data_IF_469249965461
#
_entry.id   IF_469249965461
#
_cell.length_a   1.000
_cell.length_b   1.000
_cell.length_c   1.000
_cell.angle_alpha   90.00
_cell.angle_beta   90.00
_cell.angle_gamma   90.00
#
_symmetry.space_group_name_H-M   'P 1'
#
loop_
_entity.id
_entity.type
_entity.pdbx_description
1 polymer ?
#
# COMPACT_ATOMS: atom_id res chain seq x y z
N UNK A 1 0.54 -17.17 29.54
CA UNK A 1 1.34 -16.32 30.19
C UNK A 1 1.60 -15.59 29.77
N UNK A 2 0.51 -14.50 29.59
CA UNK A 2 0.77 -13.27 28.87
C UNK A 2 1.72 -12.26 29.20
N UNK A 3 2.82 -12.27 28.09
CA UNK A 3 3.83 -10.99 28.04
C UNK A 3 3.22 -9.97 27.38
N UNK A 4 2.27 -9.16 28.38
CA UNK A 4 1.75 -7.78 27.85
C UNK A 4 3.17 -6.94 27.43
N UNK A 5 3.79 -7.16 26.45
CA UNK A 5 4.75 -5.58 26.60
C UNK A 5 3.89 -4.54 26.70
N UNK A 6 4.33 -3.42 27.27
CA UNK A 6 3.62 -2.39 27.67
C UNK A 6 3.88 -1.72 26.22
N UNK A 7 2.77 -0.95 25.61
CA UNK A 7 3.02 -0.08 24.76
C UNK A 7 4.45 1.05 24.94
N UNK A 8 4.89 1.29 24.03
CA UNK A 8 5.91 2.08 24.34
C UNK A 8 5.47 3.25 24.94
N UNK A 9 6.22 3.88 25.62
CA UNK A 9 5.49 4.92 26.08
C UNK A 9 6.17 6.56 26.03
N UNK A 10 6.61 6.27 24.48
CA UNK A 10 7.45 7.27 24.01
C UNK A 10 7.50 7.70 22.69
N UNK A 11 6.50 7.08 21.74
CA UNK A 11 6.70 7.05 20.48
C UNK A 11 6.18 9.10 19.91
N UNK A 12 5.41 9.76 20.65
CA UNK A 12 4.78 11.33 20.55
C UNK A 12 4.64 11.77 21.95
N UNK A 13 6.04 12.36 22.74
CA UNK A 13 5.55 13.03 24.14
C UNK A 13 4.66 14.36 24.46
N UNK A 14 4.62 15.04 22.92
CA UNK A 14 4.02 16.13 22.86
C UNK A 14 2.80 15.70 22.48
N UNK A 15 2.37 14.86 21.96
CA UNK A 15 0.96 14.53 21.37
C UNK A 15 0.73 15.29 19.84
N UNK A 16 1.99 15.53 19.12
CA UNK A 16 1.96 16.29 17.99
C UNK A 16 1.17 15.35 16.35
N UNK A 17 1.71 13.83 16.52
CA UNK A 17 1.30 13.07 15.86
C UNK A 17 -0.30 12.51 15.80
N UNK A 18 -0.76 13.01 14.45
CA UNK A 18 -1.94 12.76 14.53
C UNK A 18 -2.57 11.00 13.85
N UNK A 19 -3.55 10.65 14.50
CA UNK A 19 -3.94 9.07 14.01
C UNK A 19 -4.17 8.65 12.65
N UNK A 20 -4.91 9.83 12.17
CA UNK A 20 -4.47 9.78 10.48
C UNK A 20 -3.14 10.34 10.06
N UNK A 21 -2.59 9.81 9.10
CA UNK A 21 -1.50 10.82 8.56
C UNK A 21 -1.87 11.40 7.49
N UNK A 22 -1.62 12.54 7.31
CA UNK A 22 -1.18 13.48 6.43
C UNK A 22 -0.29 13.91 5.87
N UNK A 23 0.80 13.09 5.10
CA UNK A 23 2.04 13.75 5.18
C UNK A 23 2.72 13.77 3.74
N UNK A 24 3.59 13.87 3.56
CA UNK A 24 4.66 13.45 2.14
C UNK A 24 5.33 11.85 1.78
N UNK A 25 5.42 11.06 2.81
CA UNK A 25 5.72 10.39 3.04
C UNK A 25 5.81 9.38 1.49
N UNK A 26 7.09 8.59 0.83
CA UNK A 26 7.08 7.59 0.05
C UNK A 26 7.45 6.52 0.58
N UNK A 27 7.12 5.45 -0.58
CA UNK A 27 7.42 4.06 -0.31
C UNK A 27 8.89 3.69 -0.78
N UNK A 28 9.56 4.81 -1.28
CA UNK A 28 10.91 4.72 -2.52
C UNK A 28 10.81 4.65 -3.44
N UNK A 29 9.71 4.41 -4.14
CA UNK A 29 9.46 4.26 -5.73
C UNK A 29 9.56 5.56 -6.28
N UNK A 30 9.26 6.56 -5.80
CA UNK A 30 8.73 7.60 -6.37
C UNK A 30 9.28 9.37 -5.11
N UNK A 31 9.62 9.87 -5.25
CA UNK A 31 10.20 11.08 -4.74
C UNK A 31 8.92 11.84 -3.98
N UNK A 32 9.33 12.40 -2.32
CA UNK A 32 8.57 12.70 -1.73
C UNK A 32 7.32 14.27 -2.42
N UNK A 33 5.92 13.42 -2.25
CA UNK A 33 5.32 15.05 -2.78
C UNK A 33 4.84 15.93 -1.55
N UNK A 34 5.31 17.25 -1.94
CA UNK A 34 4.77 18.50 -0.85
C UNK A 34 3.44 18.12 -0.41
N UNK A 35 2.59 18.67 0.24
CA UNK A 35 2.02 18.73 0.92
C UNK A 35 0.86 20.41 0.13
N UNK A 36 -0.28 20.62 -0.42
CA UNK A 36 -0.58 21.80 -0.81
C UNK A 36 -1.11 22.30 0.61
N UNK A 37 -1.49 23.27 0.34
CA UNK A 37 -2.65 24.54 1.21
C UNK A 37 -3.74 23.72 1.73
N UNK A 38 -4.70 22.96 1.20
CA UNK A 38 -5.30 22.46 2.02
C UNK A 38 -4.77 21.37 2.94
N UNK A 39 -4.08 20.30 2.50
CA UNK A 39 -3.24 19.94 2.94
C UNK A 39 -2.63 20.21 4.89
N UNK A 40 -2.57 21.03 4.38
CA UNK A 40 -1.63 22.11 5.71
C UNK A 40 -2.81 22.20 6.29
N UNK A 41 -3.78 22.82 5.84
CA UNK A 41 -4.83 23.30 6.52
C UNK A 41 -5.74 22.22 7.50
N UNK A 42 -5.86 21.29 6.61
CA UNK A 42 -6.55 19.49 7.50
C UNK A 42 -5.78 19.78 8.31
N UNK A 43 -4.57 19.34 8.47
CA UNK A 43 -3.46 18.82 9.89
C UNK A 43 -4.10 19.84 10.56
N UNK A 44 -3.38 21.09 10.23
CA UNK A 44 -4.08 22.62 11.39
C UNK A 44 -5.08 22.21 12.20
N UNK A 45 -6.11 22.04 11.52
CA UNK A 45 -7.95 21.74 12.01
C UNK A 45 -7.75 20.74 13.00
N UNK A 46 -7.24 19.76 12.13
CA UNK A 46 -7.19 18.09 13.19
C UNK A 46 -6.16 18.46 14.66
N UNK A 47 -5.41 19.31 14.37
CA UNK A 47 -4.63 19.54 15.81
C UNK A 47 -5.21 20.65 16.56
N UNK A 48 -6.08 21.46 16.25
CA UNK A 48 -6.92 22.68 16.65
C UNK A 48 -7.87 21.80 17.65
N UNK A 49 -8.60 20.98 16.68
CA UNK A 49 -9.64 20.06 17.29
C UNK A 49 -9.22 19.40 18.54
N UNK A 50 -8.22 18.66 18.25
CA UNK A 50 -7.80 17.60 19.41
C UNK A 50 -7.15 18.46 20.02
N UNK A 51 -7.31 20.04 20.73
CA UNK A 51 -6.68 20.77 21.70
C UNK A 51 -7.81 20.79 22.24
N UNK A 52 -8.67 20.86 21.61
CA UNK A 52 -10.25 22.15 22.39
C UNK A 52 -11.02 20.42 22.81
N UNK A 53 -11.27 19.26 21.56
CA UNK A 53 -11.97 17.82 22.09
C UNK A 53 -10.94 17.60 23.85
N UNK A 54 -9.48 17.49 23.41
CA UNK A 54 -9.15 16.91 25.06
C UNK A 54 -9.42 17.64 25.83
N UNK A 55 -9.32 19.01 25.72
CA UNK A 55 -9.66 19.79 27.21
C UNK A 55 -11.70 19.46 27.66
N UNK A 56 -12.00 19.76 26.91
CA UNK A 56 -13.24 19.17 26.78
C UNK A 56 -13.55 18.01 27.10
N UNK A 57 -12.87 17.15 27.12
CA UNK A 57 -13.28 15.28 27.58
C UNK A 57 -12.10 15.35 29.23
N UNK A 58 -11.21 16.22 29.53
CA UNK A 58 -10.82 16.34 30.77
C UNK A 58 -9.33 15.14 30.34
N UNK A 59 -9.12 15.01 28.98
CA UNK A 59 -7.53 14.08 28.95
C UNK A 59 -6.55 15.04 28.19
N UNK A 60 -5.41 14.33 28.40
CA UNK A 60 -4.44 14.95 27.55
C UNK A 60 -4.52 14.79 26.49
N UNK A 61 -3.74 15.68 25.58
CA UNK A 61 -3.73 15.61 24.01
C UNK A 61 -3.79 14.10 23.43
N UNK A 62 -2.33 13.74 24.23
CA UNK A 62 -2.00 12.34 23.68
C UNK A 62 -3.13 11.42 23.82
N UNK A 63 -3.72 11.03 25.32
CA UNK A 63 -4.10 10.07 25.52
C UNK A 63 -5.95 10.14 24.61
N UNK A 64 -5.93 10.99 24.26
CA UNK A 64 -7.38 11.74 23.51
C UNK A 64 -6.53 11.27 22.11
N UNK A 65 -5.51 11.64 21.37
CA UNK A 65 -5.10 10.92 20.36
C UNK A 65 -5.27 9.30 19.98
N UNK A 66 -4.59 8.67 20.89
CA UNK A 66 -4.84 7.03 21.04
C UNK A 66 -6.16 6.77 20.93
N UNK A 67 -7.24 7.28 21.02
CA UNK A 67 -8.21 6.77 21.04
C UNK A 67 -8.87 7.00 19.56
N UNK A 68 -10.33 5.94 19.45
CA UNK A 68 -10.82 6.20 18.06
C UNK A 68 -11.53 7.31 17.90
N UNK A 69 -12.16 7.95 18.85
CA UNK A 69 -12.53 9.57 18.86
C UNK A 69 -11.52 10.75 18.80
N UNK A 70 -10.52 10.48 18.87
CA UNK A 70 -9.20 10.75 18.20
C UNK A 70 -8.97 10.91 16.84
N UNK A 71 -8.94 9.63 15.97
CA UNK A 71 -8.95 9.39 14.83
C UNK A 71 -10.55 9.87 13.72
N UNK A 72 -11.54 9.76 14.58
CA UNK A 72 -12.57 10.07 14.05
C UNK A 72 -12.90 11.91 14.15
N UNK A 73 -12.51 12.29 15.22
CA UNK A 73 -11.86 14.15 14.91
C UNK A 73 -10.95 14.09 13.68
N UNK A 74 -9.38 13.43 13.48
CA UNK A 74 -8.71 13.53 12.46
C UNK A 74 -9.45 13.65 11.01
N UNK A 75 -10.40 12.07 10.92
CA UNK A 75 -10.92 12.35 9.62
C UNK A 75 -12.60 13.32 9.30
N UNK A 76 -12.82 14.21 10.36
CA UNK A 76 -13.59 15.08 10.48
C UNK A 76 -13.17 16.17 10.27
N UNK A 77 -12.29 16.46 10.79
CA UNK A 77 -11.31 17.79 10.33
C UNK A 77 -10.63 17.50 8.70
N UNK A 78 -10.64 16.54 8.09
CA UNK A 78 -10.24 16.32 7.07
C UNK A 78 -11.60 16.45 6.20
N UNK A 79 -12.14 16.00 6.28
CA UNK A 79 -13.55 16.40 5.81
C UNK A 79 -14.10 17.75 5.83
N UNK A 80 -13.56 18.66 6.87
CA UNK A 80 -14.41 19.84 6.86
C UNK A 80 -13.10 20.86 5.90
N UNK A 81 -12.07 20.89 5.82
CA UNK A 81 -10.85 21.13 5.11
C UNK A 81 -11.00 21.02 4.01
N UNK A 82 -11.19 19.35 2.94
CA UNK A 82 -11.62 19.56 2.20
C UNK A 82 -12.14 20.14 1.59
N UNK A 83 -14.04 20.09 2.18
CA UNK A 83 -15.00 20.72 1.41
C UNK A 83 -14.88 22.36 1.76
N UNK A 84 -13.94 22.64 2.27
CA UNK A 84 -13.97 24.64 2.51
C UNK A 84 -12.49 24.10 0.90
N UNK A 85 -12.37 23.52 0.70
CA UNK A 85 -11.20 23.77 -0.41
C UNK A 85 -11.92 23.25 -1.80
N UNK A 86 -13.20 22.99 -1.80
CA UNK A 86 -14.33 22.45 -2.93
C UNK A 86 -13.98 21.26 -3.37
N UNK A 87 -13.40 20.12 -2.36
CA UNK A 87 -13.13 18.84 -2.68
C UNK A 87 -13.92 18.01 -2.19
N UNK A 88 -15.11 17.37 -3.10
CA UNK A 88 -16.63 17.02 -2.58
C UNK A 88 -16.63 15.71 -2.83
N UNK A 89 -15.98 15.02 -3.88
CA UNK A 89 -15.85 13.96 -4.26
C UNK A 89 -15.93 12.87 -3.52
N UNK A 90 -14.91 12.60 -2.58
CA UNK A 90 -15.05 11.65 -1.48
C UNK A 90 -15.17 11.97 -0.56
N UNK A 91 -15.41 11.60 1.06
CA UNK A 91 -15.31 11.92 2.12
C UNK A 91 -15.51 10.67 3.23
N UNK A 92 -15.27 10.97 3.97
CA UNK A 92 -15.07 9.88 5.52
C UNK A 92 -16.51 9.98 6.16
N UNK A 93 -17.18 8.92 5.79
CA UNK A 93 -18.77 9.00 6.69
C UNK A 93 -18.74 8.41 8.45
N UNK A 94 -18.51 9.96 8.98
CA UNK A 94 -18.36 9.43 10.26
C UNK A 94 -19.39 10.70 11.02
N UNK A 95 -20.24 9.98 12.56
CA UNK A 95 -21.32 11.11 12.66
C UNK A 95 -20.08 11.38 13.45
N UNK A 96 -20.88 13.45 13.07
CA UNK A 96 -20.10 14.40 13.72
C UNK A 96 -19.59 13.97 16.10
N UNK A 97 -20.78 13.58 16.55
CA UNK A 97 -20.62 12.54 18.21
C UNK A 97 -19.46 12.07 17.74
N UNK A 98 -19.29 10.92 17.38
CA UNK A 98 -17.85 10.47 17.40
C UNK A 98 -16.44 10.69 17.81
N UNK A 99 -16.60 12.05 17.69
CA UNK A 99 -15.56 13.11 17.89
C UNK A 99 -15.36 13.30 19.77
N UNK A 100 -16.69 12.86 20.43
CA UNK A 100 -16.86 13.08 21.66
C UNK A 100 -17.16 11.62 22.33
N UNK A 101 -18.04 11.22 21.80
CA UNK A 101 -18.61 9.32 22.13
C UNK A 101 -17.49 8.18 21.41
N UNK A 102 -16.72 7.80 22.85
CA UNK A 102 -15.89 6.98 22.45
C UNK A 102 -16.85 5.29 21.80
N UNK A 103 -17.74 5.01 22.16
CA UNK A 103 -18.66 4.16 21.71
C UNK A 103 -18.96 4.43 20.37
N UNK A 104 -19.31 5.45 20.05
CA UNK A 104 -19.44 5.90 18.59
C UNK A 104 -18.72 5.19 18.17
N UNK A 105 -17.41 6.00 18.17
CA UNK A 105 -16.22 6.35 17.62
C UNK A 105 -15.78 4.27 17.29
N UNK A 106 -15.93 3.78 18.39
CA UNK A 106 -15.40 2.56 17.86
C UNK A 106 -16.50 1.60 17.23
N UNK A 107 -17.97 1.83 17.04
CA UNK A 107 -18.74 1.02 16.56
C UNK A 107 -18.38 1.62 14.51
N UNK A 108 -18.15 2.72 14.40
CA UNK A 108 -17.47 3.06 13.02
C UNK A 108 -15.91 2.64 12.61
N UNK A 109 -14.93 3.25 13.15
CA UNK A 109 -13.94 2.57 13.21
C UNK A 109 -13.36 1.49 13.59
N UNK A 110 -13.53 1.22 14.77
CA UNK A 110 -12.97 -0.29 15.65
C UNK A 110 -14.10 -1.65 14.94
N UNK A 111 -14.50 -1.75 13.86
CA UNK A 111 -14.92 -2.55 13.18
C UNK A 111 -13.82 -4.04 12.83
N UNK A 112 -15.03 -5.14 12.73
CA UNK A 112 -14.07 -6.31 12.79
C UNK A 112 -14.01 -7.41 11.59
N UNK A 113 -14.26 -6.86 10.65
CA UNK A 113 -13.77 -7.96 9.44
C UNK A 113 -12.52 -8.30 9.46
N UNK A 114 -12.45 -9.23 8.47
CA UNK A 114 -11.38 -9.97 7.73
C UNK A 114 -10.70 -9.16 6.91
N UNK A 115 -9.30 -8.49 7.31
CA UNK A 115 -8.31 -7.69 6.43
C UNK A 115 -7.19 -8.62 5.77
N UNK A 116 -7.35 -8.99 4.50
CA UNK A 116 -6.37 -9.71 4.14
C UNK A 116 -5.46 -8.54 3.51
N UNK A 117 -4.20 -8.22 3.78
CA UNK A 117 -3.31 -7.14 2.93
C UNK A 117 -2.72 -7.89 2.09
N UNK A 118 -2.50 -7.89 0.77
CA UNK A 118 -2.03 -8.56 -0.34
C UNK A 118 -0.65 -7.68 -0.35
N UNK A 119 0.00 -6.70 -0.23
CA UNK A 119 1.25 -6.13 -0.46
C UNK A 119 1.85 -5.64 1.11
N UNK A 120 2.93 -6.40 1.57
CA UNK A 120 3.59 -6.00 2.73
C UNK A 120 4.68 -6.10 2.11
N UNK A 121 6.18 -5.27 2.93
CA UNK A 121 7.43 -5.32 2.65
C UNK A 121 8.35 -4.86 4.19
N UNK A 122 9.42 -5.35 4.19
CA UNK A 122 10.32 -4.86 4.89
C UNK A 122 11.80 -5.15 4.12
N UNK A 123 12.96 -4.87 5.28
CA UNK A 123 14.20 -5.19 4.33
C UNK A 123 15.38 -5.97 5.51
N UNK A 124 16.00 -6.67 5.58
CA UNK A 124 17.14 -6.98 6.33
C UNK A 124 18.01 -5.75 6.37
N UNK A 125 18.26 -5.35 7.85
CA UNK A 125 18.93 -4.52 7.74
C UNK A 125 20.44 -4.84 8.37
N UNK A 126 20.77 -6.39 8.56
CA UNK A 126 21.95 -7.34 8.71
C UNK A 126 22.41 -7.86 7.10
N UNK A 127 21.33 -7.41 5.92
CA UNK A 127 21.38 -8.64 5.36
C UNK A 127 22.52 -8.52 4.03
N UNK A 128 23.04 -9.35 3.39
CA UNK A 128 24.18 -9.25 2.77
C UNK A 128 24.30 -8.39 2.02
N UNK A 129 23.19 -7.74 1.43
CA UNK A 129 23.13 -6.62 0.46
C UNK A 129 23.57 -4.89 1.23
N UNK A 130 23.56 -5.04 2.37
CA UNK A 130 23.62 -3.46 3.09
C UNK A 130 25.64 -3.47 3.12
N UNK A 131 26.03 -5.12 3.14
CA UNK A 131 27.93 -4.88 2.54
C UNK A 131 28.25 -4.67 1.67
N UNK A 132 27.84 -4.28 0.28
CA UNK A 132 27.93 -3.69 -0.91
C UNK A 132 27.73 -2.09 -0.96
N UNK A 133 26.74 -1.72 0.04
CA UNK A 133 26.49 -0.53 -0.42
C UNK A 133 27.60 0.47 0.13
N UNK A 134 27.91 1.62 -0.91
CA UNK A 134 29.14 2.71 -1.02
C UNK A 134 29.38 2.98 0.87
N UNK A 135 30.21 3.47 1.08
CA UNK A 135 30.63 4.00 2.16
C UNK A 135 29.66 5.63 2.46
N UNK A 136 28.70 5.60 3.45
CA UNK A 136 27.96 6.89 3.51
C UNK A 136 26.38 6.58 2.80
N UNK A 137 26.45 5.91 2.44
CA UNK A 137 25.79 5.51 1.61
C UNK A 137 24.09 4.82 2.31
N UNK A 138 22.89 5.71 2.05
CA UNK A 138 21.59 5.74 2.43
C UNK A 138 20.37 5.70 2.25
N UNK A 139 20.40 4.42 1.61
CA UNK A 139 19.49 3.82 0.83
C UNK A 139 18.37 3.78 1.77
N UNK A 140 16.99 3.67 0.98
CA UNK A 140 15.68 3.63 1.58
C UNK A 140 15.61 4.51 2.75
N UNK A 141 15.53 5.92 2.66
CA UNK A 141 15.85 7.24 3.29
C UNK A 141 14.65 7.24 3.50
N UNK A 142 13.37 7.31 4.29
CA UNK A 142 11.73 8.11 4.40
C UNK A 142 11.24 8.61 5.58
N UNK A 143 10.15 9.26 5.65
CA UNK A 143 9.72 9.47 7.42
C UNK A 143 9.81 8.30 7.89
N UNK A 144 9.15 7.10 7.54
CA UNK A 144 9.03 5.89 8.23
C UNK A 144 10.29 5.56 8.98
N UNK A 145 11.64 5.62 8.29
CA UNK A 145 12.95 5.58 8.92
C UNK A 145 13.23 5.86 10.26
N UNK A 146 12.72 7.68 10.40
CA UNK A 146 13.35 8.48 11.43
C UNK A 146 12.29 7.77 12.71
N UNK A 147 12.03 6.69 13.10
CA UNK A 147 11.53 5.93 14.34
C UNK A 147 12.61 5.65 15.90
N UNK A 148 12.40 5.46 16.67
CA UNK A 148 13.32 5.82 17.87
C UNK A 148 14.32 4.58 17.74
N UNK A 149 14.52 3.43 17.02
CA UNK A 149 15.26 3.30 16.36
C UNK A 149 16.63 3.03 15.70
N UNK A 150 15.75 4.46 14.92
CA UNK A 150 17.17 5.55 14.03
C UNK A 150 18.27 5.83 15.21
N UNK A 151 17.64 6.16 16.25
CA UNK A 151 19.08 6.79 17.22
C UNK A 151 19.65 6.05 18.12
N UNK A 152 19.92 4.65 17.43
CA UNK A 152 20.64 3.69 17.72
C UNK A 152 22.08 4.01 17.12
N UNK A 153 23.20 3.67 17.92
CA UNK A 153 24.67 4.00 17.67
C UNK A 153 24.89 2.41 15.91
N UNK A 154 25.09 3.26 14.75
CA UNK A 154 24.92 2.26 13.84
C UNK A 154 24.85 3.29 12.64
N UNK A 155 25.65 3.38 11.55
CA UNK A 155 25.41 4.59 10.42
C UNK A 155 24.23 3.61 9.52
N UNK A 156 23.37 2.94 10.01
CA UNK A 156 22.37 2.23 9.16
C UNK A 156 21.30 1.46 9.79
N UNK A 157 21.68 2.25 11.57
CA UNK A 157 20.48 2.30 12.61
C UNK A 157 18.40 2.08 12.13
N UNK A 158 18.62 3.11 11.02
CA UNK A 158 17.56 3.86 10.21
C UNK A 158 16.44 2.23 9.80
N UNK A 159 17.54 1.59 9.10
CA UNK A 159 16.83 0.63 8.73
C UNK A 159 16.30 -0.21 9.40
N UNK A 160 16.10 -0.37 11.00
CA UNK A 160 15.37 -1.29 11.99
C UNK A 160 14.13 -0.74 12.00
N UNK A 161 13.89 0.57 11.48
CA UNK A 161 12.60 1.22 11.51
C UNK A 161 11.94 0.52 10.31
N UNK A 162 12.42 -0.24 9.52
CA UNK A 162 11.41 -0.92 8.31
C UNK A 162 12.45 -2.24 8.23
N UNK A 163 12.87 -2.99 9.42
CA UNK A 163 13.40 -4.42 9.65
C UNK A 163 11.86 -5.35 10.38
N UNK A 164 12.12 -6.15 10.36
CA UNK A 164 11.09 -7.70 10.45
C UNK A 164 10.85 -7.37 12.01
N UNK A 165 11.26 -6.94 12.78
CA UNK A 165 10.84 -6.80 14.45
C UNK A 165 9.58 -5.97 14.28
N UNK A 166 10.04 -4.50 13.48
CA UNK A 166 9.45 -3.51 13.30
C UNK A 166 7.73 -3.68 12.78
N UNK A 167 8.21 -4.78 11.22
CA UNK A 167 6.98 -5.13 10.54
C UNK A 167 6.49 -5.97 10.95
N UNK A 168 6.29 -7.25 12.19
CA UNK A 168 6.04 -7.76 13.35
C UNK A 168 4.83 -6.76 13.42
N UNK A 169 5.25 -5.69 14.55
CA UNK A 169 5.08 -4.92 15.17
C UNK A 169 3.69 -3.83 14.52
N UNK A 170 4.19 -3.47 13.41
CA UNK A 170 3.31 -2.55 13.21
C UNK A 170 2.19 -3.10 12.32
N UNK A 171 2.09 -4.41 11.66
CA UNK A 171 0.78 -4.86 11.20
C UNK A 171 0.50 -5.91 11.48
N UNK A 172 0.99 -6.88 12.74
CA UNK A 172 0.34 -7.93 13.38
C UNK A 172 -0.01 -7.25 14.49
N UNK A 173 0.51 -6.35 15.42
CA UNK A 173 0.14 -5.76 16.64
C UNK A 173 -0.63 -4.48 16.63
N UNK A 174 0.05 -3.44 15.86
CA UNK A 174 -0.49 -2.24 16.38
C UNK A 174 -1.76 -2.05 14.80
N UNK A 175 -1.82 -3.23 14.24
CA UNK A 175 -3.02 -2.87 13.65
C UNK A 175 -4.16 -4.38 13.06
N UNK A 176 -5.31 -3.74 12.82
CA UNK A 176 -6.27 -4.56 12.52
C UNK A 176 -5.74 -5.87 11.02
N UNK A 177 -4.81 -5.48 10.94
CA UNK A 177 -4.52 -7.17 9.64
C UNK A 177 -4.60 -8.27 10.06
N UNK A 178 -5.74 -8.55 9.85
CA UNK A 178 -5.58 -10.23 10.23
C UNK A 178 -4.30 -11.22 9.51
N UNK A 179 -3.89 -11.00 8.07
CA UNK A 179 -3.39 -11.58 7.39
C UNK A 179 -2.72 -10.99 5.94
N UNK A 180 -1.50 -11.45 5.91
CA UNK A 180 -0.62 -10.27 5.21
C UNK A 180 0.11 -11.23 4.10
N UNK A 181 0.73 -10.61 2.74
CA UNK A 181 1.54 -11.41 2.00
C UNK A 181 2.96 -10.62 1.75
N UNK A 182 4.08 -11.36 1.76
CA UNK A 182 5.24 -9.97 2.22
C UNK A 182 5.78 -10.56 0.45
N UNK A 183 5.91 -8.98 0.15
CA UNK A 183 6.59 -9.04 -1.05
C UNK A 183 7.68 -8.37 -1.00
N UNK A 184 8.19 -8.35 -1.82
CA UNK A 184 9.88 -7.77 -2.58
C UNK A 184 10.07 -6.89 -3.68
N UNK A 185 10.66 -5.91 -3.05
CA UNK A 185 11.73 -4.90 -4.06
C UNK A 185 12.38 -5.47 -5.44
N UNK A 186 12.09 -5.03 -6.46
CA UNK A 186 13.16 -5.12 -7.35
C UNK A 186 14.16 -4.99 -7.27
N UNK A 187 15.55 -6.03 -7.37
CA UNK A 187 16.56 -6.27 -7.53
C UNK A 187 17.76 -6.77 -8.14
N UNK A 188 18.70 -6.96 -8.32
CA UNK A 188 19.80 -7.63 -8.74
C UNK A 188 19.46 -8.86 -7.48
N UNK A 189 20.30 -10.32 -7.76
CA UNK A 189 20.04 -10.96 -6.66
C UNK A 189 21.40 -10.95 -6.03
N UNK A 190 22.59 -9.49 -5.85
CA UNK A 190 23.49 -9.20 -5.02
C UNK A 190 23.12 -8.57 -4.63
N UNK A 191 22.02 -7.58 -5.17
CA UNK A 191 21.53 -6.29 -4.18
C UNK A 191 20.41 -6.49 -3.50
N UNK A 192 19.51 -8.03 -3.20
CA UNK A 192 18.56 -7.97 -3.04
C UNK A 192 18.18 -8.09 -1.32
N UNK A 193 17.45 -6.78 -0.94
CA UNK A 193 17.43 -5.93 0.00
C UNK A 193 16.34 -7.30 1.46
N UNK A 194 16.48 -8.38 0.60
CA UNK A 194 15.44 -9.51 1.47
C UNK A 194 15.17 -10.78 0.37
N UNK A 195 16.02 -11.77 1.19
CA UNK A 195 15.48 -13.22 0.50
C UNK A 195 14.69 -13.96 0.91
N UNK A 196 14.43 -15.07 -0.07
CA UNK A 196 13.10 -15.73 0.43
C UNK A 196 13.43 -16.50 1.76
N UNK A 197 14.63 -16.81 1.72
CA UNK A 197 14.90 -17.42 3.18
C UNK A 197 14.83 -16.72 4.47
N UNK A 198 14.89 -15.52 4.48
CA UNK A 198 15.04 -14.40 5.24
C UNK A 198 13.34 -13.84 5.64
N UNK A 199 12.68 -14.13 4.78
CA UNK A 199 11.45 -13.92 4.60
C UNK A 199 10.10 -15.52 5.36
N UNK A 200 10.88 -16.03 5.02
CA UNK A 200 10.61 -17.80 5.21
C UNK A 200 10.93 -17.50 7.13
N UNK A 201 12.16 -17.56 7.15
CA UNK A 201 12.37 -17.04 8.33
C UNK A 201 11.09 -16.36 9.66
N UNK A 202 11.09 -15.18 8.60
CA UNK A 202 10.08 -14.25 9.42
C UNK A 202 8.57 -14.78 9.54
N UNK A 203 8.56 -15.69 8.59
CA UNK A 203 6.66 -16.65 8.52
C UNK A 203 6.95 -17.20 9.63
N UNK A 204 7.78 -18.20 9.37
CA UNK A 204 7.97 -18.77 11.05
C UNK A 204 7.96 -18.68 12.30
N UNK A 205 8.53 -16.86 12.24
CA UNK A 205 8.26 -16.69 13.93
C UNK A 205 7.01 -15.94 13.75
N UNK A 206 6.14 -15.33 12.94
CA UNK A 206 4.60 -14.86 12.85
C UNK A 206 3.85 -16.29 13.65
N UNK A 207 4.13 -17.66 12.69
CA UNK A 207 3.12 -18.50 13.18
C UNK A 207 3.48 -19.03 14.41
N UNK A 208 4.32 -18.78 14.96
CA UNK A 208 4.62 -19.39 16.80
C UNK A 208 4.53 -18.00 17.79
N UNK A 209 3.90 -16.74 17.33
CA UNK A 209 3.78 -16.09 17.81
C UNK A 209 2.06 -16.25 18.41
N UNK A 210 1.08 -16.73 17.00
CA UNK A 210 -0.01 -16.96 17.46
C UNK A 210 -1.25 -17.81 17.08
N UNK A 211 0.02 -19.22 16.46
CA UNK A 211 -0.71 -19.93 16.37
C UNK A 211 -1.21 -20.18 15.35
N UNK A 212 -1.36 -19.16 14.22
CA UNK A 212 -2.24 -19.38 12.73
C UNK A 212 -1.09 -18.87 11.23
N UNK A 213 -1.69 -19.49 10.47
CA UNK A 213 -0.94 -18.87 9.54
C UNK A 213 -0.85 -17.11 8.70
N UNK A 214 -0.44 -16.24 9.45
CA UNK A 214 -0.93 -15.21 8.78
C UNK A 214 0.09 -14.67 8.02
N UNK A 215 1.06 -14.92 7.65
CA UNK A 215 2.17 -14.58 6.36
C UNK A 215 2.21 -15.26 5.76
N UNK A 216 1.91 -15.15 4.42
CA UNK A 216 1.98 -15.63 3.06
C UNK A 216 3.25 -15.00 2.47
N UNK A 217 3.79 -15.26 1.58
CA UNK A 217 5.27 -14.86 0.51
C UNK A 217 4.88 -15.16 -0.99
N UNK A 218 5.36 -13.96 -1.54
CA UNK A 218 5.25 -13.83 -3.05
C UNK A 218 6.73 -14.19 -3.43
N UNK A 219 7.04 -14.67 -4.76
CA UNK A 219 8.80 -15.53 -5.41
C UNK A 219 8.69 -14.17 -6.19
N UNK A 220 9.60 -13.59 -5.90
CA UNK A 220 10.49 -12.34 -6.58
C UNK A 220 10.74 -12.74 -7.73
N UNK A 221 10.63 -12.05 -9.12
CA UNK A 221 11.01 -12.62 -10.27
C UNK A 221 11.23 -11.65 -11.41
N UNK A 222 12.09 -11.34 -11.70
CA UNK A 222 12.84 -10.42 -13.01
C UNK A 222 12.88 -11.34 -14.17
N UNK A 223 11.66 -11.47 -14.87
CA UNK A 223 11.41 -12.62 -16.44
C UNK A 223 13.48 -12.25 -16.99
N UNK A 224 13.79 -10.68 -17.04
CA UNK A 224 15.08 -10.19 -17.93
C UNK A 224 15.99 -9.53 -17.29
N UNK A 225 16.23 -11.16 -15.93
CA UNK A 225 17.56 -11.28 -15.19
C UNK A 225 17.62 -12.78 -15.44
N UNK A 226 19.22 -13.11 -15.92
CA UNK A 226 19.42 -14.31 -16.55
C UNK A 226 19.08 -15.42 -14.78
N UNK A 227 18.52 -16.77 -15.00
CA UNK A 227 18.22 -17.22 -13.63
C UNK A 227 17.51 -17.10 -13.16
N UNK A 228 16.24 -15.82 -13.11
CA UNK A 228 15.06 -15.93 -12.20
C UNK A 228 13.98 -16.64 -12.77
N UNK A 229 14.03 -16.98 -14.51
CA UNK A 229 12.82 -17.52 -14.60
C UNK A 229 12.78 -19.60 -13.82
N UNK A 230 13.98 -19.75 -14.13
CA UNK A 230 14.45 -21.02 -13.21
C UNK A 230 14.71 -21.42 -12.39
N UNK A 231 14.98 -19.70 -11.54
CA UNK A 231 15.03 -20.24 -9.80
C UNK A 231 13.70 -20.24 -9.50
N UNK A 232 12.27 -19.73 -10.53
CA UNK A 232 10.62 -19.85 -9.64
C UNK A 232 10.26 -21.43 -9.00
N UNK A 233 11.30 -23.10 -9.69
CA UNK A 233 11.23 -23.85 -9.22
C UNK A 233 11.52 -23.64 -7.52
N UNK A 234 12.88 -23.37 -7.04
CA UNK A 234 12.98 -23.11 -5.57
C UNK A 234 11.92 -22.39 -4.94
N UNK A 235 11.69 -21.42 -5.72
CA UNK A 235 11.23 -20.16 -4.70
C UNK A 235 9.49 -21.02 -4.91
N UNK A 236 8.94 -22.11 -5.28
CA UNK A 236 7.88 -22.76 -5.32
C UNK A 236 7.83 -23.56 -4.04
N UNK A 237 8.83 -24.47 -3.54
CA UNK A 237 9.34 -25.06 -2.43
C UNK A 237 9.44 -24.02 -1.74
N UNK A 238 8.96 -23.05 -1.05
CA UNK A 238 8.79 -22.27 -0.05
C UNK A 238 7.58 -22.11 0.29
N UNK A 239 6.56 -23.06 -0.89
CA UNK A 239 4.87 -22.12 -0.56
C UNK A 239 4.57 -20.84 -0.93
N UNK A 240 5.17 -19.97 -2.20
CA UNK A 240 5.03 -19.09 -2.51
C UNK A 240 3.35 -19.18 -2.86
N UNK A 241 2.68 -18.11 -2.80
CA UNK A 241 1.14 -17.85 -2.74
C UNK A 241 0.99 -16.90 -4.25
N UNK A 242 2.27 -16.59 -4.80
CA UNK A 242 2.33 -15.52 -6.22
C UNK A 242 3.69 -15.59 -6.55
N UNK A 243 3.79 -15.15 -7.76
CA UNK A 243 4.94 -14.70 -8.74
C UNK A 243 4.82 -13.07 -8.55
N UNK A 244 5.66 -12.34 -8.22
CA UNK A 244 6.01 -10.86 -7.98
C UNK A 244 6.55 -10.52 -8.96
N UNK A 245 6.48 -9.19 -10.03
CA UNK A 245 7.82 -9.14 -10.95
C UNK A 245 7.53 -7.40 -10.90
N UNK A 246 8.27 -6.41 -11.61
CA UNK A 246 7.87 -5.01 -11.86
C UNK A 246 8.83 -4.98 -13.71
N UNK A 247 7.90 -4.69 -14.22
CA UNK A 247 8.37 -4.02 -15.74
C UNK A 247 9.14 -3.55 -16.25
N UNK A 248 9.04 -2.16 -14.86
CA UNK A 248 9.47 -1.39 -15.33
C UNK A 248 11.35 -1.38 -14.94
N UNK A 249 11.32 -2.36 -14.23
CA UNK A 249 12.74 -2.62 -14.27
C UNK A 249 13.52 -3.32 -14.75
N UNK A 250 15.17 -3.95 -14.44
CA UNK A 250 16.26 -4.59 -15.07
C UNK A 250 17.53 -4.11 -14.55
N UNK A 251 18.16 -5.45 -14.65
CA UNK A 251 19.62 -4.97 -14.47
C UNK A 251 20.27 -4.16 -15.34
N UNK A 252 20.07 -4.04 -15.97
CA UNK A 252 20.62 -3.31 -17.49
C UNK A 252 19.89 -1.86 -17.24
N UNK A 253 18.90 -1.84 -16.64
CA UNK A 253 18.01 -0.25 -16.38
C UNK A 253 16.98 -0.35 -17.69
N UNK A 254 16.83 -1.52 -18.64
CA UNK A 254 15.64 -1.76 -19.42
C UNK A 254 14.88 -2.69 -18.90
N UNK A 255 13.09 -2.37 -18.78
CA UNK A 255 11.99 -2.92 -18.42
C UNK A 255 11.71 -3.80 -19.91
N UNK A 256 10.60 -4.40 -19.41
CA UNK A 256 9.93 -5.57 -20.36
C UNK A 256 8.42 -5.23 -20.19
N UNK A 257 7.79 -5.63 -21.19
CA UNK A 257 6.11 -6.65 -21.29
C UNK A 257 5.99 -7.78 -21.03
N UNK A 258 4.70 -7.77 -20.20
CA UNK A 258 4.33 -9.02 -20.17
C UNK A 258 4.19 -9.80 -21.31
N UNK A 259 3.69 -9.04 -22.71
CA UNK A 259 3.29 -9.68 -23.56
C UNK A 259 4.89 -9.97 -24.48
N UNK A 260 5.65 -9.76 -24.17
CA UNK A 260 6.90 -10.12 -24.68
C UNK A 260 7.48 -11.52 -24.31
N UNK A 261 8.58 -12.17 -24.96
CA UNK A 261 8.58 -13.46 -24.64
C UNK A 261 9.24 -13.70 -23.33
N UNK A 262 9.96 -13.06 -22.69
CA UNK A 262 10.15 -12.79 -21.61
C UNK A 262 9.18 -12.85 -20.59
N UNK A 263 7.94 -12.23 -20.79
CA UNK A 263 6.74 -12.12 -19.98
C UNK A 263 6.02 -13.13 -19.85
N UNK A 264 5.96 -13.28 -21.16
CA UNK A 264 5.27 -14.88 -21.60
C UNK A 264 5.57 -16.22 -21.21
N UNK A 265 6.86 -16.13 -21.33
CA UNK A 265 7.70 -17.09 -20.34
C UNK A 265 7.71 -17.36 -19.07
N UNK A 266 7.47 -16.34 -18.00
CA UNK A 266 7.67 -16.46 -16.97
C UNK A 266 6.15 -16.93 -16.70
N UNK A 267 5.36 -16.54 -17.29
CA UNK A 267 3.73 -16.67 -17.10
C UNK A 267 3.41 -18.35 -17.02
N UNK A 268 4.17 -18.92 -18.29
CA UNK A 268 3.90 -20.08 -18.80
C UNK A 268 4.44 -20.66 -17.39
N UNK A 269 5.77 -20.66 -17.27
CA UNK A 269 6.35 -20.71 -15.61
C UNK A 269 5.83 -21.27 -14.52
N UNK A 270 5.20 -20.16 -14.10
CA UNK A 270 4.45 -20.17 -13.00
C UNK A 270 3.12 -21.08 -13.06
N UNK A 271 2.28 -20.56 -14.46
CA UNK A 271 1.07 -21.88 -14.31
C UNK A 271 1.53 -23.13 -14.37
N UNK A 272 2.87 -23.54 -15.18
CA UNK A 272 3.12 -25.12 -15.26
C UNK A 272 3.64 -25.60 -13.23
N UNK A 273 4.20 -24.44 -12.46
CA UNK A 273 4.36 -24.87 -11.31
C UNK A 273 3.09 -25.15 -10.41
N UNK A 274 1.77 -24.66 -10.87
CA UNK A 274 0.50 -24.59 -10.27
C UNK A 274 0.27 -23.02 -9.38
N UNK A 275 1.45 -21.96 -10.00
CA UNK A 275 0.76 -20.91 -9.13
C UNK A 275 0.60 -19.73 -9.92
N UNK A 276 -1.08 -19.85 -9.68
CA UNK A 276 -1.67 -19.44 -11.00
C UNK A 276 -1.81 -17.68 -10.38
N UNK A 277 -1.17 -17.29 -9.55
CA UNK A 277 -1.37 -15.80 -9.20
C UNK A 277 0.19 -15.19 -9.71
N UNK A 278 -0.20 -13.57 -10.34
CA UNK A 278 1.12 -12.66 -10.81
C UNK A 278 0.67 -11.51 -10.22
N UNK A 279 1.86 -10.74 -9.27
CA UNK A 279 1.55 -9.84 -9.31
C UNK A 279 2.39 -8.99 -9.97
N UNK A 280 2.53 -8.04 -10.96
CA UNK A 280 2.75 -7.02 -11.35
C UNK A 280 2.44 -5.40 -10.95
N UNK A 281 3.68 -4.76 -10.55
CA UNK A 281 4.29 -3.47 -10.58
C UNK A 281 3.56 -2.55 -11.68
N UNK A 282 2.75 -2.04 -11.62
CA UNK A 282 2.47 -0.87 -12.79
C UNK A 282 1.79 0.01 -11.87
N UNK A 283 2.43 1.59 -12.28
CA UNK A 283 2.26 2.36 -11.90
C UNK A 283 3.40 2.86 -10.48
N UNK A 284 3.29 4.35 -9.97
CA UNK A 284 4.85 4.54 -9.49
C UNK A 284 5.72 4.67 -10.55
N UNK A 285 6.03 5.37 -11.37
CA UNK A 285 6.75 5.30 -12.23
C UNK A 285 8.43 5.60 -11.36
N UNK A 286 9.31 5.15 -11.58
CA UNK A 286 10.59 5.09 -10.87
C UNK A 286 11.40 5.96 -11.52
N UNK A 287 11.15 6.45 -12.61
CA UNK A 287 11.24 8.06 -13.32
C UNK A 287 11.67 7.63 -15.03
N UNK A 288 12.18 8.58 -15.77
CA UNK A 288 11.84 8.65 -17.19
C UNK A 288 12.39 7.35 -17.88
N UNK A 289 13.44 6.43 -17.42
CA UNK A 289 13.90 5.02 -17.83
C UNK A 289 12.77 4.18 -17.48
N UNK A 290 12.69 3.57 -18.85
CA UNK A 290 11.45 2.42 -19.10
C UNK A 290 10.04 3.00 -18.54
N UNK A 291 9.88 3.93 -18.45
CA UNK A 291 9.04 4.55 -18.24
C UNK A 291 7.19 3.73 -18.59
N UNK A 292 7.67 3.46 -20.35
CA UNK A 292 6.28 2.91 -20.83
C UNK A 292 6.07 1.47 -20.26
N UNK A 293 6.82 0.91 -19.48
CA UNK A 293 6.85 -0.59 -19.20
C UNK A 293 6.25 -0.86 -17.84
N UNK A 294 6.00 0.58 -16.88
CA UNK A 294 4.99 0.90 -15.83
C UNK A 294 3.43 1.27 -16.04
N UNK A 295 3.02 1.64 -17.01
CA UNK A 295 2.34 1.60 -17.47
C UNK A 295 1.37 0.49 -17.90
N UNK A 296 0.11 0.14 -17.92
CA UNK A 296 -0.92 -1.08 -18.03
C UNK A 296 -1.21 -1.60 -19.62
N UNK A 297 -0.69 -0.96 -20.72
CA UNK A 297 -0.81 -1.43 -21.69
C UNK A 297 -1.07 -3.18 -22.66
N UNK A 298 -0.15 -3.74 -21.56
CA UNK A 298 -0.32 -5.00 -22.22
C UNK A 298 -0.63 -6.01 -21.18
N UNK A 299 -1.53 -5.69 -19.96
CA UNK A 299 -2.20 -5.99 -19.14
C UNK A 299 -3.34 -7.25 -19.82
N UNK A 300 -4.29 -6.20 -20.14
CA UNK A 300 -5.40 -6.98 -20.91
C UNK A 300 -5.28 -8.20 -21.93
N UNK A 301 -4.09 -7.95 -22.99
CA UNK A 301 -3.52 -8.80 -23.76
C UNK A 301 -2.79 -10.19 -23.22
N UNK A 302 -2.48 -10.17 -22.10
CA UNK A 302 -1.98 -11.07 -21.46
C UNK A 302 -2.91 -12.38 -20.76
N UNK A 303 -3.69 -11.49 -20.18
CA UNK A 303 -4.78 -11.80 -19.30
C UNK A 303 -5.89 -12.52 -20.58
N UNK A 304 -6.08 -12.17 -21.39
CA UNK A 304 -6.63 -12.80 -22.41
C UNK A 304 -5.60 -13.90 -22.94
N UNK A 305 -4.72 -14.24 -22.94
CA UNK A 305 -3.76 -15.17 -23.70
C UNK A 305 -3.82 -16.10 -22.35
N UNK A 306 -3.68 -15.80 -21.31
CA UNK A 306 -3.92 -16.79 -20.12
C UNK A 306 -5.34 -16.66 -19.43
N UNK A 307 -6.41 -17.32 -20.14
CA UNK A 307 -7.80 -16.46 -19.03
C UNK A 307 -7.77 -17.79 -18.21
N UNK A 308 -6.45 -18.72 -17.81
CA UNK A 308 -6.67 -19.73 -16.48
C UNK A 308 -5.45 -18.73 -15.29
N UNK A 309 -5.02 -18.20 -15.70
CA UNK A 309 -4.03 -17.59 -14.80
C UNK A 309 -4.37 -15.86 -14.23
N UNK A 310 -4.36 -15.27 -13.19
CA UNK A 310 -4.65 -14.43 -12.51
C UNK A 310 -3.77 -13.01 -12.45
N UNK A 311 -3.92 -11.68 -12.79
CA UNK A 311 -3.25 -11.14 -12.77
C UNK A 311 -3.40 -9.72 -11.96
N UNK A 312 -2.75 -9.71 -10.32
CA UNK A 312 -2.86 -8.90 -9.96
C UNK A 312 -1.73 -7.49 -9.83
N UNK A 313 -2.64 -6.19 -10.48
CA UNK A 313 -1.97 -4.99 -10.51
C UNK A 313 -1.46 -4.45 -9.78
N UNK A 314 -0.20 -4.28 -9.10
CA UNK A 314 -0.24 -3.70 -8.08
C UNK A 314 -0.48 -1.70 -8.00
N UNK A 315 -0.93 -0.94 -7.16
CA UNK A 315 -1.16 0.03 -7.41
C UNK A 315 -1.96 0.24 -8.46
N UNK A 316 -2.62 -0.58 -8.91
CA UNK A 316 -3.74 -0.36 -10.69
C UNK A 316 -3.47 0.66 -11.69
N UNK A 317 -2.05 0.32 -12.06
CA UNK A 317 -1.37 1.75 -12.94
C UNK A 317 -1.99 3.11 -12.27
N UNK A 318 -1.86 3.76 -11.04
CA UNK A 318 -1.90 5.01 -10.79
C UNK A 318 -0.80 5.33 -10.75
N UNK A 319 -0.90 7.02 -10.97
CA UNK A 319 0.40 8.08 -11.48
C UNK A 319 0.50 9.10 -10.23
N UNK A 320 1.34 8.86 -9.56
CA UNK A 320 1.05 10.26 -8.11
C UNK A 320 1.21 11.72 -8.81
N UNK A 321 1.81 12.38 -9.91
CA UNK A 321 2.28 13.31 -10.20
C UNK A 321 0.63 13.95 -11.23
N UNK A 322 -0.16 12.98 -11.51
CA UNK A 322 -1.86 13.55 -12.10
C UNK A 322 -2.72 13.24 -11.31
N UNK A 323 -3.95 13.94 -11.26
CA UNK A 323 -4.69 13.76 -10.74
C UNK A 323 -5.87 12.21 -11.71
N UNK A 324 -6.73 12.07 -10.56
CA UNK A 324 -7.68 11.04 -11.23
C UNK A 324 -8.82 11.78 -11.66
N UNK A 325 -9.59 11.39 -12.62
CA UNK A 325 -10.56 11.70 -12.89
C UNK A 325 -11.76 10.79 -13.19
N UNK A 326 -12.97 10.99 -13.92
CA UNK A 326 -13.72 10.16 -14.69
C UNK A 326 -12.93 9.82 -15.80
N UNK A 327 -13.02 8.69 -16.03
CA UNK A 327 -12.47 7.87 -16.90
C UNK A 327 -12.58 8.26 -18.97
N UNK A 328 -11.10 8.33 -18.85
CA UNK A 328 -10.65 8.96 -20.23
C UNK A 328 -9.72 7.97 -21.08
N UNK A 329 -10.73 7.11 -22.04
CA UNK A 329 -10.21 6.57 -22.86
C UNK A 329 -8.84 6.98 -23.68
N UNK A 330 -8.70 8.72 -24.05
CA UNK A 330 -7.43 9.06 -24.29
C UNK A 330 -6.20 8.84 -23.68
N UNK A 331 -6.43 8.99 -22.01
CA UNK A 331 -5.41 8.91 -21.38
C UNK A 331 -4.46 7.40 -21.16
N UNK A 332 -3.36 7.67 -21.46
CA UNK A 332 -2.40 6.61 -21.63
C UNK A 332 -1.70 6.48 -20.77
N UNK A 333 -1.89 6.56 -19.59
CA UNK A 333 -1.12 6.93 -18.30
C UNK A 333 -2.25 6.20 -17.07
N UNK A 334 -2.36 5.36 -15.79
CA UNK A 334 -2.60 5.82 -14.92
C UNK A 334 -3.73 4.38 -14.58
N UNK A 335 -5.21 4.93 -14.30
CA UNK A 335 -5.78 3.60 -13.92
C UNK A 335 -6.95 3.68 -15.30
N UNK A 336 -6.69 4.72 -16.17
CA UNK A 336 -7.45 4.82 -17.27
C UNK A 336 -6.75 3.67 -18.10
N UNK A 337 -5.45 3.77 -18.32
CA UNK A 337 -4.73 2.78 -19.79
C UNK A 337 -5.01 1.60 -18.58
N UNK A 338 -5.04 1.25 -17.81
CA UNK A 338 -5.38 -0.23 -17.21
C UNK A 338 -7.11 -0.77 -17.79
N UNK A 339 -7.83 0.37 -17.62
CA UNK A 339 -9.30 -0.17 -17.89
C UNK A 339 -9.15 -0.62 -19.40
N UNK A 340 -8.80 0.81 -19.83
CA UNK A 340 -8.57 0.33 -21.54
C UNK A 340 -7.66 -0.61 -22.43
N UNK A 341 -6.57 -0.94 -21.50
CA UNK A 341 -6.12 -2.14 -21.79
C UNK A 341 -7.14 -3.65 -21.44
N UNK A 342 -7.62 -3.67 -20.60
CA UNK A 342 -8.76 -4.43 -20.18
C UNK A 342 -9.78 -4.81 -21.19
N UNK A 343 -10.52 -3.85 -21.31
CA UNK A 343 -11.47 -3.34 -22.11
C UNK A 343 -11.42 -3.62 -23.57
N UNK A 344 -10.29 -3.30 -24.14
CA UNK A 344 -9.74 -3.66 -25.31
C UNK A 344 -9.51 -4.86 -25.74
N UNK A 345 -8.99 -5.51 -25.21
CA UNK A 345 -8.85 -7.27 -25.07
C UNK A 345 -9.77 -7.81 -24.58
N UNK A 346 -10.99 -7.25 -24.42
CA UNK A 346 -12.46 -7.99 -24.17
C UNK A 346 -11.98 -8.55 -23.20
N UNK A 347 -11.41 -8.16 -21.79
CA UNK A 347 -11.59 -9.41 -20.31
C UNK A 347 -12.47 -8.63 -19.83
N UNK A 348 -13.72 -9.69 -19.66
CA UNK A 348 -14.52 -9.03 -18.44
C UNK A 348 -14.30 -8.22 -17.03
N UNK A 349 -15.32 -7.60 -16.54
CA UNK A 349 -14.81 -7.14 -14.72
C UNK A 349 -15.55 -8.33 -14.21
N UNK A 350 -14.52 -8.67 -13.31
CA UNK A 350 -15.29 -9.78 -11.85
C UNK A 350 -14.09 -11.24 -13.06
N UNK A 351 -13.33 -10.82 -13.45
CA UNK A 351 -12.52 -11.91 -14.78
C UNK A 351 -11.19 -12.73 -13.40
N UNK A 352 -10.38 -12.26 -14.51
CA UNK A 352 -8.78 -12.91 -14.26
C UNK A 352 -7.44 -11.55 -13.94
N UNK A 353 -8.50 -9.88 -13.87
CA UNK A 353 -7.16 -9.18 -13.79
C UNK A 353 -7.82 -8.34 -12.54
N UNK A 354 -7.19 -7.99 -11.58
CA UNK A 354 -7.81 -7.64 -10.12
C UNK A 354 -6.70 -6.09 -10.35
N UNK A 355 -7.51 -5.28 -9.69
CA UNK A 355 -6.41 -3.90 -9.46
C UNK A 355 -5.97 -4.07 -7.93
N UNK A 356 -5.09 -3.75 -7.10
CA UNK A 356 -4.57 -3.37 -5.87
C UNK A 356 -4.37 -2.13 -5.43
N UNK A 357 -4.50 -1.78 -4.35
CA UNK A 357 -4.68 -0.52 -3.93
C UNK A 357 -3.31 0.15 -3.25
N UNK A 358 -3.05 -0.80 -2.67
CA UNK A 358 -1.48 -0.28 -1.95
C UNK A 358 -1.21 1.35 -1.99
N UNK A 359 -0.38 1.37 -2.19
CA UNK A 359 0.32 3.34 -2.23
C UNK A 359 -0.69 4.07 -2.99
N UNK A 360 -1.22 3.19 -3.61
CA UNK A 360 -2.73 3.90 -4.47
C UNK A 360 -3.37 4.72 -3.48
N UNK A 361 -4.09 3.76 -2.89
CA UNK A 361 -4.95 4.28 -1.49
C UNK A 361 -4.30 5.19 -0.45
N UNK A 362 -3.17 4.84 -0.19
CA UNK A 362 -2.52 5.89 1.17
C UNK A 362 -2.29 7.43 0.26
N UNK A 363 -2.03 7.58 -0.98
CA UNK A 363 -1.95 8.77 -1.71
C UNK A 363 -3.12 8.98 -1.95
N UNK A 364 -4.05 8.74 -2.05
CA UNK A 364 -5.62 9.49 -3.10
C UNK A 364 -6.20 9.61 -1.92
N UNK A 365 -6.52 8.64 -0.89
CA UNK A 365 -7.82 9.15 0.54
C UNK A 365 -7.63 9.90 0.83
N UNK A 366 -6.22 10.33 1.34
CA UNK A 366 -6.00 11.51 2.32
C UNK A 366 -5.63 12.89 2.16
N UNK A 367 -5.07 13.06 0.68
CA UNK A 367 -4.32 13.51 0.37
C UNK A 367 -5.95 14.50 -1.04
N UNK A 368 -6.21 13.41 -1.83
CA UNK A 368 -7.62 13.79 -3.18
C UNK A 368 -8.34 13.12 -2.96
N UNK A 369 -9.85 13.72 -2.37
CA UNK A 369 -10.94 12.50 -2.24
C UNK A 369 -11.84 12.25 -3.02
N UNK A 370 -11.23 13.79 -4.32
CA UNK A 370 -11.87 14.05 -5.40
C UNK A 370 -11.74 12.62 -6.33
N UNK A 371 -9.96 12.36 -6.17
CA UNK A 371 -9.07 11.58 -6.93
C UNK A 371 -9.50 9.97 -6.32
N UNK A 372 -9.80 10.12 -5.15
CA UNK A 372 -10.05 8.96 -4.60
C UNK A 372 -11.44 8.25 -4.79
N UNK A 373 -12.42 9.03 -4.98
CA UNK A 373 -13.83 8.40 -5.39
C UNK A 373 -13.51 8.69 -6.74
N UNK A 374 -12.76 8.90 -8.01
CA UNK A 374 -12.57 8.57 -9.23
C UNK A 374 -11.67 7.34 -9.15
N UNK A 375 -10.88 7.42 -8.65
CA UNK A 375 -9.99 5.50 -8.73
C UNK A 375 -11.02 4.90 -8.66
N UNK A 376 -11.88 4.73 -6.81
CA UNK A 376 -12.22 3.78 -6.63
C UNK A 376 -13.88 3.38 -7.74
N UNK A 377 -14.55 4.14 -7.78
CA UNK A 377 -15.67 4.54 -8.83
C UNK A 377 -15.39 3.51 -9.85
N UNK A 378 -14.45 4.28 -10.48
CA UNK A 378 -13.41 3.26 -11.54
C UNK A 378 -12.88 1.82 -11.82
N UNK A 379 -12.28 1.48 -10.78
CA UNK A 379 -11.84 0.36 -10.61
C UNK A 379 -13.12 -0.30 -10.44
N UNK A 380 -13.94 -0.82 -9.26
CA UNK A 380 -15.06 -1.18 -9.28
C UNK A 380 -16.20 -1.13 -10.52
N UNK A 381 -16.28 -0.42 -11.29
CA UNK A 381 -16.98 -0.37 -12.74
C UNK A 381 -16.33 -1.24 -13.89
N UNK A 382 -15.02 -1.31 -13.82
CA UNK A 382 -14.19 -1.46 -14.71
C UNK A 382 -13.65 -2.97 -14.93
N UNK A 383 -13.09 -2.83 -13.65
CA UNK A 383 -11.88 -4.38 -13.11
C UNK A 383 -13.03 -5.45 -12.34
N UNK A 384 -13.98 -4.42 -12.10
CA UNK A 384 -15.22 -5.11 -11.17
C UNK A 384 -14.95 -5.17 -9.90
N UNK A 385 -16.37 -5.02 -8.88
CA UNK A 385 -16.28 -5.45 -7.43
C UNK A 385 -15.43 -6.51 -6.66
N UNK A 386 -15.41 -7.39 -7.53
CA UNK A 386 -15.06 -8.70 -6.69
C UNK A 386 -13.17 -8.90 -7.20
N UNK A 387 -13.19 -8.17 -7.63
CA UNK A 387 -11.55 -7.80 -8.26
C UNK A 387 -10.46 -6.32 -7.93
N UNK A 388 -11.18 -5.84 -7.01
CA UNK A 388 -10.33 -4.65 -6.00
C UNK A 388 -9.60 -5.54 -5.25
N UNK A 389 -8.51 -5.23 -4.64
CA UNK A 389 -7.76 -5.90 -3.50
C UNK A 389 -7.06 -4.61 -2.09
N UNK A 390 -7.23 -5.34 -1.27
CA UNK A 390 -6.97 -4.38 -0.84
C UNK A 390 -5.42 -4.84 -0.53
N UNK A 391 -4.20 -3.37 -0.36
CA UNK A 391 -2.99 -3.89 0.19
C UNK A 391 -2.32 -2.45 0.76
N UNK A 392 -1.34 -2.88 1.38
CA UNK A 392 -1.15 -1.06 2.20
C UNK A 392 0.14 -0.49 1.99
N UNK A 393 0.94 -1.40 1.15
CA UNK A 393 2.31 -0.84 0.96
C UNK A 393 3.19 -0.93 2.32
N UNK A 394 2.69 -1.40 3.22
CA UNK A 394 3.62 -1.59 4.89
C UNK A 394 4.86 -1.94 4.61
N UNK A 395 5.77 -2.01 5.34
CA UNK A 395 5.94 -0.83 6.12
C UNK A 395 6.40 0.27 5.74
N UNK A 396 6.21 0.68 4.56
CA UNK A 396 6.96 1.86 4.01
C UNK A 396 5.89 3.34 4.32
N UNK A 397 4.98 3.02 5.06
CA UNK A 397 3.96 3.87 6.15
C UNK A 397 3.90 3.83 6.96
N UNK A 398 4.80 2.94 8.02
CA UNK A 398 4.32 2.32 9.27
C UNK A 398 3.35 1.59 9.09
N UNK A 399 2.50 1.14 10.61
CA UNK A 399 1.50 0.46 10.74
C UNK A 399 0.12 1.41 9.60
N UNK A 400 -0.70 0.34 8.89
CA UNK A 400 -1.56 0.32 8.25
C UNK A 400 -2.67 0.91 9.19
N UNK A 401 -2.86 1.07 10.39
CA UNK A 401 -4.12 1.26 10.68
C UNK A 401 -4.58 2.46 10.42
N UNK A 402 -4.33 3.30 9.99
CA UNK A 402 -4.52 5.07 9.59
C UNK A 402 -5.26 4.67 8.47
N UNK A 403 -4.84 3.66 7.21
CA UNK A 403 -5.41 3.74 6.24
C UNK A 403 -6.48 2.85 6.26
N UNK A 404 -6.19 1.33 7.05
CA UNK A 404 -8.16 0.63 7.48
C UNK A 404 -8.66 1.74 7.96
N UNK A 405 -8.72 2.46 8.70
CA UNK A 405 -9.98 3.21 9.43
C UNK A 405 -10.38 4.46 8.38
N UNK A 406 -9.52 4.91 7.47
CA UNK A 406 -10.08 5.36 6.10
C UNK A 406 -10.99 4.55 5.15
N UNK A 407 -10.35 3.71 4.70
CA UNK A 407 -11.19 2.79 3.74
C UNK A 407 -12.30 2.89 4.05
N UNK A 408 -12.81 1.98 5.80
CA UNK A 408 -13.40 1.72 6.38
C UNK A 408 -14.89 2.21 6.28
N UNK A 409 -14.51 4.22 6.28
CA UNK A 409 -15.13 5.18 6.13
C UNK A 409 -16.03 5.84 5.31
N UNK A 410 -14.98 5.48 4.18
CA UNK A 410 -14.49 6.77 2.85
C UNK A 410 -15.95 5.91 1.81
N UNK A 411 -16.49 7.36 1.35
CA UNK A 411 -17.52 7.14 0.57
C UNK A 411 -17.50 7.94 -0.39
N UNK A 412 -17.77 7.39 -1.81
CA UNK A 412 -18.03 8.49 -2.81
C UNK A 412 -18.93 9.44 -2.95
N UNK A 413 -19.30 10.06 -3.13
CA UNK A 413 -20.39 11.28 -3.08
C UNK A 413 -21.07 10.88 -3.69
N UNK A 414 -22.95 11.26 -3.37
CA UNK A 414 -23.76 11.22 -4.43
C UNK A 414 -24.04 11.81 -5.52
N UNK A 415 -23.50 12.92 -5.69
CA UNK A 415 -23.12 13.66 -6.82
C UNK A 415 -22.32 12.97 -7.75
N UNK A 416 -20.80 12.78 -7.50
CA UNK A 416 -20.25 11.65 -8.63
C UNK A 416 -20.83 10.39 -8.63
N UNK A 417 -21.70 9.55 -7.79
CA UNK A 417 -22.47 8.32 -8.55
C UNK A 417 -23.23 8.27 -9.37
N UNK A 418 -24.22 9.41 -9.28
CA UNK A 418 -25.04 9.88 -10.07
C UNK A 418 -24.81 10.41 -11.75
N UNK A 419 -23.46 11.05 -11.42
CA UNK A 419 -22.92 11.94 -12.66
C UNK A 419 -22.30 10.75 -13.50
N UNK A 420 -21.54 9.46 -12.56
CA UNK A 420 -20.85 8.71 -13.31
C UNK A 420 -21.29 7.42 -13.41
N UNK A 421 -22.16 6.97 -12.60
CA UNK A 421 -22.55 5.90 -12.58
C UNK A 421 -21.79 5.05 -11.59
N UNK A 422 -21.39 5.20 -10.36
CA UNK A 422 -19.80 4.43 -9.71
C UNK A 422 -21.04 4.05 -8.41
N UNK A 423 -21.01 2.79 -8.44
CA UNK A 423 -21.16 1.97 -6.82
C UNK A 423 -21.13 2.35 -6.28
N UNK A 424 -22.25 2.20 -5.26
CA UNK A 424 -22.28 2.21 -3.94
C UNK A 424 -21.78 2.03 -2.81
#
# INVERSE_FOLDING_TARGET
MSILIPPSPDLDPHGIRLPVKLDSTSNGEFAPVPLDDSHRHANHLAREWADELSRRLGKSRRSFLTTMSGAASTLLAFNAAHARAGRNGGFFEIANDAKLDPQLAASQLGKREFIFDVQGHFVNPTGAWTKRLPPGAKPLQFPSTSCDLAKRPGERAYLDCIGPDQFVKDVFLDSDTDLMVLSFVPSTREDEPLTIEEASATRDIVEKLEGSQRLMLHGRVNPNQPGDIEDMERLEEFGVVAFKTYTQWGPSGAGFWMTDDVGAAFVEKARKLGVRNICIHKGFDFGPASYEHSTCRDIGPIARRFPDMNFLIYHSGFVSTKPEGPYDPARTDGIDALITSVQAAGVKPNSNVYAELGSTWRFVSMRDPDSAAHAMGKLFTYIGEDNVLWGTDSIWYGSPQDQIQAFRTFQISEALREKFGYPT
#
